data_IF_193714656018
#
_entry.id   IF_193714656018
#
_cell.length_a   1.000
_cell.length_b   1.000
_cell.length_c   1.000
_cell.angle_alpha   90.00
_cell.angle_beta   90.00
_cell.angle_gamma   90.00
#
_symmetry.space_group_name_H-M   'P 1'
#
loop_
_entity.id
_entity.type
_entity.pdbx_description
1 polymer ?
#
# COMPACT_ATOMS: atom_id res chain seq x y z
N UNK A 1 -18.59 2.04 -2.63
CA UNK A 1 -16.89 1.44 -2.68
C UNK A 1 -16.06 1.71 -1.84
N UNK A 2 -15.44 0.78 -1.70
CA UNK A 2 -14.27 0.78 -0.64
C UNK A 2 -13.03 0.35 -0.89
N UNK A 3 -11.73 0.82 -0.26
CA UNK A 3 -10.46 0.07 -0.56
C UNK A 3 -10.30 -0.88 0.17
N UNK A 4 -9.62 -2.17 -0.15
CA UNK A 4 -8.77 -2.99 0.90
C UNK A 4 -8.02 -2.50 1.60
N UNK A 5 -7.60 -0.93 1.74
CA UNK A 5 -6.70 -0.60 2.61
C UNK A 5 -6.90 0.79 3.13
N UNK A 6 -6.26 1.45 4.18
CA UNK A 6 -6.53 2.59 4.66
C UNK A 6 -5.04 3.33 4.39
N UNK A 7 -5.34 4.20 5.11
CA UNK A 7 -4.09 5.49 5.22
C UNK A 7 -3.23 5.05 6.62
N UNK A 8 -1.96 5.15 6.23
CA UNK A 8 -1.11 4.01 7.64
C UNK A 8 -0.96 2.60 6.99
N UNK A 9 -1.34 2.07 6.20
CA UNK A 9 -1.32 1.12 5.52
C UNK A 9 -0.18 0.17 4.95
N UNK A 10 0.73 -0.50 5.01
CA UNK A 10 1.76 -0.79 4.09
C UNK A 10 1.23 -1.98 3.35
N UNK A 11 1.47 -1.48 1.83
CA UNK A 11 1.04 -2.27 1.03
C UNK A 11 2.27 -2.70 -0.10
N UNK A 12 2.19 -3.86 -1.11
CA UNK A 12 2.94 -4.11 -2.30
C UNK A 12 1.82 -3.99 -3.69
N UNK A 13 1.90 -2.97 -4.44
CA UNK A 13 1.67 -2.71 -5.95
C UNK A 13 1.79 -3.88 -6.72
N UNK A 14 1.05 -5.09 -7.18
CA UNK A 14 1.69 -5.78 -8.12
C UNK A 14 2.18 -5.11 -10.11
N UNK A 15 3.48 -4.23 -9.86
CA UNK A 15 3.58 -3.45 -11.06
C UNK A 15 4.77 -3.92 -10.78
N UNK A 16 5.56 -4.19 -12.28
CA UNK A 16 7.11 -3.97 -12.09
C UNK A 16 7.85 -3.39 -12.21
N UNK A 17 6.82 -1.98 -12.72
CA UNK A 17 8.04 -0.69 -12.98
C UNK A 17 7.42 0.12 -11.88
N UNK A 18 6.94 0.05 -10.59
CA UNK A 18 7.15 0.41 -9.80
C UNK A 18 7.56 -0.17 -7.93
N UNK A 19 8.05 0.42 -7.44
CA UNK A 19 8.43 -0.01 -5.75
C UNK A 19 7.47 -0.67 -5.03
N UNK A 20 8.02 -1.72 -4.65
CA UNK A 20 7.03 -3.12 -4.96
C UNK A 20 6.60 -2.80 -3.46
N UNK A 21 7.07 -1.77 -2.12
CA UNK A 21 6.47 -1.85 -1.02
C UNK A 21 6.53 -0.15 -0.46
N UNK A 22 5.44 0.40 -0.34
CA UNK A 22 5.17 1.49 0.34
C UNK A 22 4.23 1.55 1.16
N UNK A 23 4.23 2.64 1.74
CA UNK A 23 3.07 3.32 2.80
C UNK A 23 2.13 4.22 2.31
N UNK A 24 0.64 4.03 2.08
CA UNK A 24 -0.75 4.87 2.23
C UNK A 24 -0.61 6.18 2.88
N UNK A 25 -0.05 7.49 2.47
CA UNK A 25 -0.37 8.67 3.26
C UNK A 25 -1.39 8.90 3.09
N UNK A 26 -1.66 8.98 1.61
CA UNK A 26 -3.63 9.66 1.68
C UNK A 26 -4.21 9.47 0.61
N UNK A 27 -5.74 9.12 0.30
CA UNK A 27 -6.15 8.88 -0.24
C UNK A 27 -6.79 10.07 -0.86
N UNK A 28 -7.31 10.09 -2.04
CA UNK A 28 -7.68 11.11 -3.18
C UNK A 28 -8.62 10.66 -3.90
N UNK A 29 -9.63 11.42 -4.61
CA UNK A 29 -10.69 11.19 -5.45
C UNK A 29 -9.92 10.07 -6.50
N UNK A 30 -9.11 10.22 -7.50
CA UNK A 30 -8.00 9.94 -8.35
C UNK A 30 -7.27 9.33 -8.36
N UNK A 31 -6.34 9.61 -7.25
CA UNK A 31 -5.08 9.13 -6.84
C UNK A 31 -4.79 8.74 -5.61
N UNK A 32 -3.90 7.79 -5.09
CA UNK A 32 -3.25 8.05 -3.79
C UNK A 32 -2.01 8.11 -4.00
N UNK A 33 -1.60 9.32 -2.72
CA UNK A 33 -0.12 9.17 -2.15
C UNK A 33 0.17 8.32 -1.27
N UNK A 34 1.57 7.79 -2.01
CA UNK A 34 2.05 6.86 -1.28
C UNK A 34 3.96 7.24 -0.91
N UNK A 35 3.92 6.21 0.00
CA UNK A 35 5.73 6.84 0.79
C UNK A 35 6.46 5.56 0.70
N UNK A 36 7.93 5.84 -0.41
CA UNK A 36 8.82 4.55 -0.44
C UNK A 36 8.89 4.35 1.04
N UNK A 37 9.97 3.31 0.71
CA UNK A 37 10.73 2.68 1.91
C UNK A 37 11.85 4.12 2.14
N UNK A 38 12.14 4.76 1.50
CA UNK A 38 13.49 5.43 1.12
C UNK A 38 13.07 7.53 1.05
N UNK A 39 11.64 7.32 1.50
CA UNK A 39 10.91 8.51 1.51
C UNK A 39 10.00 9.35 0.30
N UNK A 40 10.44 9.10 -0.50
CA UNK A 40 9.90 9.27 -1.77
C UNK A 40 8.29 9.58 -1.75
N UNK A 41 7.53 10.68 -1.74
CA UNK A 41 6.42 10.84 -2.16
C UNK A 41 5.90 10.33 -3.74
N UNK A 42 5.19 9.53 -3.86
CA UNK A 42 4.67 9.06 -5.40
C UNK A 42 3.56 9.14 -5.17
N UNK A 43 2.76 9.85 -6.34
CA UNK A 43 1.39 9.96 -6.74
C UNK A 43 1.23 8.67 -7.27
N UNK A 44 -0.19 7.82 -7.26
CA UNK A 44 -0.47 6.90 -8.18
C UNK A 44 -2.24 6.74 -8.33
N UNK A 45 -2.58 6.70 -9.61
CA UNK A 45 -3.95 6.82 -9.95
C UNK A 45 -4.98 5.67 -9.71
N UNK A 46 -5.53 5.91 -9.16
CA UNK A 46 -6.34 4.79 -8.38
C UNK A 46 -6.85 3.58 -9.34
N UNK A 47 -7.14 3.90 -10.47
CA UNK A 47 -7.72 2.79 -11.51
C UNK A 47 -6.47 1.86 -11.63
N UNK A 48 -5.25 2.31 -11.76
CA UNK A 48 -4.46 2.00 -11.82
C UNK A 48 -3.94 0.11 -10.80
N UNK A 49 -4.25 1.05 -9.44
CA UNK A 49 -4.11 0.04 -8.29
C UNK A 49 -5.55 -1.51 -8.24
N UNK A 50 -6.33 -0.71 -8.70
CA UNK A 50 -7.31 -1.67 -9.38
C UNK A 50 -7.33 -2.90 -10.48
N UNK A 51 -6.06 -2.35 -11.10
CA UNK A 51 -6.20 -3.61 -12.19
C UNK A 51 -4.75 -4.21 -12.39
N UNK A 52 -4.01 -3.87 -11.21
CA UNK A 52 -2.69 -4.30 -11.24
C UNK A 52 -2.83 -5.11 -9.88
N UNK A 53 -3.41 -5.12 -8.99
CA UNK A 53 -3.84 -5.63 -8.37
C UNK A 53 -2.38 -5.12 -7.05
N UNK A 54 -3.20 -5.51 -5.50
CA UNK A 54 -2.31 -4.91 -4.43
C UNK A 54 -2.36 -5.37 -3.31
N UNK A 55 -1.21 -6.02 -2.39
CA UNK A 55 -1.37 -6.89 -0.89
C UNK A 55 -1.11 -5.58 0.15
N UNK A 56 -1.96 -6.28 0.91
CA UNK A 56 -1.84 -5.32 1.81
C UNK A 56 -1.30 -6.29 3.21
N UNK A 57 -0.19 -5.25 3.46
CA UNK A 57 0.91 -6.17 3.90
C UNK A 57 1.08 -5.73 5.57
N UNK A 58 0.55 -7.05 6.08
CA UNK A 58 0.59 -7.03 7.92
C UNK A 58 1.85 -7.07 8.27
N UNK A 59 2.00 -6.93 10.00
CA UNK A 59 3.15 -7.17 10.54
C UNK A 59 2.20 -8.65 11.46
N UNK A 60 3.44 -9.31 11.36
CA UNK A 60 3.85 -10.90 11.37
C UNK A 60 3.76 -10.56 13.22
N UNK A 61 4.19 -9.45 13.71
CA UNK A 61 4.52 -9.38 15.39
C UNK A 61 3.04 -9.93 16.44
N UNK A 62 2.51 -9.80 15.47
CA UNK A 62 1.00 -9.92 16.83
C UNK A 62 0.71 -11.63 16.23
N UNK A 63 0.96 -11.93 15.63
CA UNK A 63 0.66 -13.54 15.21
C UNK A 63 2.42 -14.30 16.19
N UNK A 64 3.24 -13.62 16.03
CA UNK A 64 3.91 -14.49 16.83
C UNK A 64 3.64 -14.64 18.28
N UNK A 65 2.83 -13.54 18.94
CA UNK A 65 2.90 -13.03 20.36
C UNK A 65 1.63 -14.53 20.48
N UNK A 66 1.06 -14.85 19.69
CA UNK A 66 0.04 -15.69 20.35
C UNK A 66 0.19 -17.29 20.14
N UNK A 67 2.02 -17.31 20.10
CA UNK A 67 2.36 -18.61 20.41
C UNK A 67 3.33 -18.78 21.61
N UNK A 68 3.75 -17.88 22.18
CA UNK A 68 4.63 -17.55 23.19
C UNK A 68 3.71 -17.92 24.54
#
# INVERSE_FOLDING_TARGET
>A
FSYPFKIGDRIKIHDKDFPIECEIVDIKAFYVVLKSSDGELITYPNNLIMQKGVSVLRDNAEEKEFFD
#
